data_IF_970575177554
#
_entry.id   IF_970575177554
#
_cell.length_a   1.000
_cell.length_b   1.000
_cell.length_c   1.000
_cell.angle_alpha   90.00
_cell.angle_beta   90.00
_cell.angle_gamma   90.00
#
_symmetry.space_group_name_H-M   'P 1'
#
loop_
_entity.id
_entity.type
_entity.pdbx_description
1 polymer ?
#
# COMPACT_ATOMS: atom_id res chain seq x y z
N UNK A 1 15.17 -13.96 11.27
CA UNK A 1 16.17 -14.21 10.33
C UNK A 1 16.07 -15.21 9.17
N UNK A 2 16.13 -16.68 9.95
CA UNK A 2 16.28 -17.26 9.61
C UNK A 2 15.21 -18.04 8.40
N UNK A 3 13.92 -18.06 9.58
CA UNK A 3 12.70 -18.42 7.88
C UNK A 3 12.56 -17.90 7.16
N UNK A 4 13.23 -16.75 7.06
CA UNK A 4 12.94 -15.93 5.67
C UNK A 4 14.15 -16.53 4.27
N UNK A 5 15.08 -16.94 5.12
CA UNK A 5 16.13 -17.15 4.01
C UNK A 5 15.68 -18.57 2.95
N UNK A 6 15.16 -19.17 3.69
CA UNK A 6 14.57 -20.61 3.46
C UNK A 6 13.36 -20.69 1.67
N UNK A 7 12.83 -19.87 1.84
CA UNK A 7 12.16 -19.79 0.23
C UNK A 7 12.76 -18.87 -0.93
N UNK A 8 13.62 -18.54 -0.79
CA UNK A 8 14.36 -17.08 -1.79
C UNK A 8 15.03 -17.51 -2.52
N UNK A 9 15.44 -16.79 -3.58
CA UNK A 9 17.03 -17.07 -4.12
C UNK A 9 18.10 -16.94 -3.93
N UNK A 10 17.82 -15.87 -2.59
CA UNK A 10 18.85 -15.53 -1.47
C UNK A 10 19.58 -17.21 -0.74
N UNK A 11 18.94 -18.19 -0.47
CA UNK A 11 19.32 -19.63 -0.17
C UNK A 11 20.60 -20.30 -1.26
N UNK A 12 20.92 -19.73 -1.85
CA UNK A 12 21.36 -20.30 -3.19
C UNK A 12 22.60 -19.60 -2.89
N UNK A 13 22.65 -17.95 -2.77
CA UNK A 13 23.70 -17.14 -2.68
C UNK A 13 24.31 -17.20 -1.73
N UNK A 14 23.96 -17.35 -0.34
CA UNK A 14 24.60 -17.91 0.68
C UNK A 14 25.17 -18.99 0.71
N UNK A 15 24.82 -20.10 0.36
CA UNK A 15 25.91 -21.39 -0.23
C UNK A 15 27.02 -21.30 -0.91
N UNK A 16 26.97 -20.15 -1.81
CA UNK A 16 27.94 -19.90 -2.80
C UNK A 16 28.95 -19.16 -2.17
N UNK A 17 28.61 -18.09 -1.35
CA UNK A 17 29.48 -17.40 -0.15
C UNK A 17 30.23 -18.08 0.61
N UNK A 18 29.67 -19.29 1.47
CA UNK A 18 29.87 -20.23 2.40
C UNK A 18 31.26 -20.91 1.48
N UNK A 19 30.84 -21.40 0.53
CA UNK A 19 32.19 -22.31 -0.36
C UNK A 19 33.16 -21.38 -0.61
N UNK A 20 32.98 -20.27 -0.91
CA UNK A 20 33.86 -19.38 -1.14
C UNK A 20 34.58 -18.95 0.14
N UNK A 21 34.20 -18.67 1.39
CA UNK A 21 34.63 -18.20 2.60
C UNK A 21 35.68 -19.62 2.42
N UNK A 22 34.79 -20.66 2.46
CA UNK A 22 36.05 -22.24 2.83
C UNK A 22 36.87 -22.36 1.72
N UNK A 23 37.38 -21.73 1.06
CA UNK A 23 38.39 -22.16 -0.26
C UNK A 23 38.85 -21.10 0.32
N UNK A 24 38.42 -20.14 0.91
CA UNK A 24 39.66 -18.57 1.34
C UNK A 24 40.47 -19.40 2.30
N UNK A 25 39.86 -19.85 3.19
CA UNK A 25 40.53 -20.43 4.41
C UNK A 25 41.73 -21.83 4.31
N UNK A 26 41.14 -22.68 3.44
CA UNK A 26 42.10 -23.68 2.84
C UNK A 26 43.24 -23.14 2.42
N UNK A 27 43.00 -21.98 1.34
CA UNK A 27 44.02 -21.27 0.40
C UNK A 27 44.72 -20.49 1.60
N UNK A 28 44.25 -19.98 3.03
CA UNK A 28 45.42 -19.69 3.96
C UNK A 28 46.53 -20.70 4.47
N UNK A 29 45.08 -21.44 4.54
CA UNK A 29 46.28 -22.87 5.58
C UNK A 29 47.39 -23.39 4.81
N UNK A 30 46.85 -23.82 3.44
CA UNK A 30 48.05 -24.68 2.73
C UNK A 30 48.72 -23.44 1.83
N UNK A 31 48.91 -22.08 2.49
CA UNK A 31 49.76 -21.23 1.56
C UNK A 31 49.79 -20.90 0.19
N UNK A 32 48.69 -21.07 0.00
CA UNK A 32 48.51 -20.75 -1.91
C UNK A 32 48.47 -19.45 -2.00
N UNK A 33 49.31 -18.75 -2.00
CA UNK A 33 49.47 -17.10 -2.36
C UNK A 33 48.97 -17.13 -3.80
N UNK A 34 49.06 -17.46 -4.64
CA UNK A 34 48.31 -17.56 -5.93
C UNK A 34 46.27 -17.38 -5.75
N UNK A 35 46.35 -18.25 -5.17
CA UNK A 35 44.74 -18.57 -4.98
C UNK A 35 44.20 -17.49 -3.70
N UNK A 36 45.20 -17.24 -3.08
CA UNK A 36 44.04 -16.03 -1.32
C UNK A 36 44.43 -14.67 -2.90
N UNK A 37 45.52 -14.57 -3.81
CA UNK A 37 45.30 -13.23 -4.48
C UNK A 37 43.99 -13.28 -4.81
N UNK A 38 44.02 -13.98 -5.99
CA UNK A 38 42.36 -14.27 -6.72
C UNK A 38 41.01 -14.22 -6.13
N UNK A 39 41.26 -15.15 -4.73
CA UNK A 39 40.24 -14.74 -3.94
C UNK A 39 39.66 -13.56 -3.36
N UNK A 40 40.92 -12.90 -2.95
CA UNK A 40 40.69 -11.15 -2.21
C UNK A 40 40.48 -10.51 -3.57
N UNK A 41 41.47 -10.34 -4.57
CA UNK A 41 40.24 -9.40 -6.26
C UNK A 41 38.50 -10.16 -6.24
N UNK A 42 38.18 -11.44 -5.71
CA UNK A 42 36.97 -11.77 -6.00
C UNK A 42 36.18 -10.92 -4.89
N UNK A 43 36.19 -11.66 -3.59
CA UNK A 43 35.77 -11.01 -2.99
C UNK A 43 35.36 -9.16 -2.45
N UNK A 44 36.48 -8.54 -2.98
CA UNK A 44 36.87 -7.05 -3.27
C UNK A 44 35.48 -6.31 -4.13
N UNK A 45 35.55 -7.14 -5.90
CA UNK A 45 34.45 -7.09 -6.69
C UNK A 45 33.32 -7.42 -6.61
N UNK A 46 33.37 -8.68 -5.80
CA UNK A 46 31.99 -9.64 -5.41
C UNK A 46 31.22 -8.59 -4.51
N UNK A 47 32.21 -8.15 -3.47
CA UNK A 47 30.96 -7.44 -2.20
C UNK A 47 30.34 -5.60 -2.91
N UNK A 48 31.00 -5.37 -3.97
CA UNK A 48 30.07 -4.30 -4.93
C UNK A 48 28.73 -4.94 -6.18
N UNK A 49 29.48 -5.91 -6.83
CA UNK A 49 28.51 -6.74 -7.60
C UNK A 49 27.20 -7.13 -6.51
N UNK A 50 27.52 -7.88 -5.23
CA UNK A 50 26.63 -7.64 -4.37
C UNK A 50 25.46 -6.75 -3.86
N UNK A 51 25.96 -5.86 -3.60
CA UNK A 51 25.85 -3.73 -3.29
C UNK A 51 24.69 -3.37 -4.38
N UNK A 52 24.74 -3.85 -5.53
CA UNK A 52 24.42 -3.77 -6.75
C UNK A 52 23.33 -4.42 -7.34
N UNK A 53 22.94 -6.18 -7.22
CA UNK A 53 22.44 -7.03 -7.08
C UNK A 53 20.85 -6.61 -5.87
N UNK A 54 21.62 -6.27 -4.88
CA UNK A 54 20.58 -6.06 -3.66
C UNK A 54 20.28 -4.88 -3.43
N UNK A 55 20.20 -3.27 -4.52
CA UNK A 55 20.18 -2.37 -4.58
C UNK A 55 18.46 -2.38 -4.34
N UNK A 56 17.79 -3.06 -4.74
CA UNK A 56 16.14 -3.01 -4.98
C UNK A 56 15.65 -3.09 -3.40
N UNK A 57 16.44 -4.21 -3.02
CA UNK A 57 16.01 -4.78 -1.84
C UNK A 57 16.48 -3.74 -0.61
N UNK A 58 17.95 -3.12 -0.54
CA UNK A 58 18.16 -2.35 0.22
C UNK A 58 17.38 -1.22 0.52
N UNK A 59 16.81 -0.78 -0.66
CA UNK A 59 15.63 0.67 -1.11
C UNK A 59 14.80 0.44 -0.75
N UNK A 60 14.33 -1.08 -0.54
CA UNK A 60 12.73 -1.49 0.54
C UNK A 60 13.15 -1.44 1.74
N UNK A 61 13.33 -1.71 2.13
CA UNK A 61 14.47 -2.04 3.73
C UNK A 61 14.27 -0.40 3.92
N UNK A 62 15.51 0.40 3.74
CA UNK A 62 15.19 1.92 4.26
C UNK A 62 14.55 2.22 3.96
N UNK A 63 13.63 2.42 2.77
CA UNK A 63 12.28 3.66 3.10
C UNK A 63 11.03 2.42 3.91
N UNK A 64 11.36 1.08 4.50
CA UNK A 64 10.81 0.64 5.87
C UNK A 64 10.88 1.19 6.71
N UNK A 65 12.38 1.54 7.35
CA UNK A 65 13.12 1.87 8.42
C UNK A 65 12.75 2.92 8.34
N UNK A 66 12.74 4.01 7.24
CA UNK A 66 12.67 5.23 7.29
C UNK A 66 11.24 5.63 8.03
N UNK A 67 10.12 4.72 7.46
CA UNK A 67 8.84 4.66 8.36
C UNK A 67 8.45 4.67 9.26
N UNK A 68 9.30 3.67 9.81
CA UNK A 68 8.96 3.44 11.22
C UNK A 68 9.64 4.35 11.97
N UNK A 69 11.30 4.69 11.91
CA UNK A 69 11.69 5.85 12.95
C UNK A 69 11.55 7.04 13.06
N UNK A 70 10.88 7.70 11.49
CA UNK A 70 10.24 9.25 11.67
C UNK A 70 9.07 9.64 11.58
N UNK A 71 8.29 8.30 12.44
CA UNK A 71 6.97 8.69 13.04
C UNK A 71 6.72 9.68 14.40
N UNK A 72 8.04 9.99 14.48
CA UNK A 72 8.19 10.54 16.16
C UNK A 72 8.29 11.98 15.91
N UNK A 73 8.88 12.34 15.08
CA UNK A 73 9.73 13.53 15.21
C UNK A 73 8.23 14.60 14.22
N UNK A 74 6.81 14.11 14.42
CA UNK A 74 5.67 15.30 13.86
C UNK A 74 5.35 16.15 15.25
N UNK A 75 6.71 17.64 15.62
CA UNK A 75 6.34 18.23 16.14
C UNK A 75 5.65 19.67 15.88
N UNK A 76 6.21 20.05 14.70
CA UNK A 76 5.87 20.68 13.85
C UNK A 76 4.39 20.84 13.16
N UNK A 77 3.30 20.09 13.46
CA UNK A 77 1.69 19.91 12.27
C UNK A 77 0.80 20.24 13.49
N UNK A 78 0.60 21.07 14.49
CA UNK A 78 -0.31 21.15 15.03
C UNK A 78 -1.74 21.94 14.41
N UNK A 79 -1.64 22.90 13.37
CA UNK A 79 -3.01 23.33 13.12
C UNK A 79 -3.10 22.64 11.65
N UNK A 80 -2.55 21.59 10.88
CA UNK A 80 -3.37 21.28 9.69
C UNK A 80 -4.10 19.84 10.06
N UNK A 81 -4.45 19.61 11.33
CA UNK A 81 -4.81 17.89 11.69
C UNK A 81 -5.95 18.58 11.67
N UNK A 82 -6.68 19.15 12.45
CA UNK A 82 -8.23 19.09 12.00
C UNK A 82 -8.98 19.83 10.69
N UNK A 83 -8.20 20.60 9.56
CA UNK A 83 -8.50 20.73 8.53
C UNK A 83 -8.85 19.22 7.44
N UNK A 84 -7.55 18.67 7.65
CA UNK A 84 -7.11 17.06 6.67
C UNK A 84 -8.25 16.02 7.47
N UNK A 85 -8.60 16.05 9.08
CA UNK A 85 -9.58 15.17 9.42
C UNK A 85 -11.08 15.35 8.33
N UNK A 86 -11.73 16.51 8.56
CA UNK A 86 -12.53 17.14 8.31
C UNK A 86 -12.66 16.72 6.41
N UNK A 87 -11.15 16.82 5.72
CA UNK A 87 -11.70 16.62 4.08
C UNK A 87 -11.63 15.03 4.22
N UNK A 88 -11.06 14.23 5.09
CA UNK A 88 -11.44 12.70 5.13
C UNK A 88 -12.09 12.35 4.95
N UNK A 89 -13.25 13.04 6.31
CA UNK A 89 -14.50 12.28 6.45
C UNK A 89 -15.69 12.64 5.16
N UNK A 90 -15.03 14.17 4.80
CA UNK A 90 -15.94 14.27 3.40
C UNK A 90 -15.69 13.29 1.90
N UNK A 91 -14.54 12.49 2.14
CA UNK A 91 -13.98 12.19 1.32
C UNK A 91 -14.34 10.46 1.24
N UNK A 92 -14.47 10.21 1.94
CA UNK A 92 -14.54 8.89 3.07
C UNK A 92 -15.96 9.03 2.93
N UNK A 93 -17.23 9.55 3.19
CA UNK A 93 -18.65 9.45 2.43
C UNK A 93 -18.30 9.47 0.85
N UNK A 94 -18.18 10.63 0.37
CA UNK A 94 -17.91 10.40 -0.97
C UNK A 94 -17.99 9.09 -1.68
N UNK A 95 -16.71 8.69 -1.46
CA UNK A 95 -16.14 7.12 -1.49
C UNK A 95 -17.04 6.05 -1.22
N UNK A 96 -17.57 6.07 -0.42
CA UNK A 96 -18.74 5.04 0.00
C UNK A 96 -19.84 4.85 -0.57
N UNK A 97 -20.40 6.41 -0.78
CA UNK A 97 -21.52 6.53 -1.70
C UNK A 97 -21.43 6.09 -3.55
N UNK A 98 -20.20 6.40 -3.21
CA UNK A 98 -19.70 6.54 -4.98
C UNK A 98 -19.67 4.97 -5.62
N UNK A 99 -19.15 4.36 -4.30
CA UNK A 99 -18.67 2.56 -4.40
C UNK A 99 -20.44 2.00 -4.23
N UNK A 100 -21.19 1.99 -3.63
CA UNK A 100 -22.37 1.61 -3.66
C UNK A 100 -23.15 2.07 -4.72
N UNK A 101 -23.58 3.37 -5.19
CA UNK A 101 -23.75 3.68 -6.60
C UNK A 101 -23.48 2.67 -7.90
N UNK A 102 -21.72 2.59 -7.49
CA UNK A 102 -21.19 2.08 -8.88
C UNK A 102 -21.48 0.17 -8.81
N UNK A 103 -21.50 -0.13 -7.64
CA UNK A 103 -21.94 -1.66 -7.68
C UNK A 103 -23.26 -1.68 -8.23
N UNK A 104 -24.10 -1.16 -7.91
CA UNK A 104 -25.64 -1.38 -8.05
C UNK A 104 -25.73 -0.99 -9.59
N UNK A 105 -24.78 -0.30 -10.56
CA UNK A 105 -25.00 -0.01 -12.04
C UNK A 105 -23.74 -0.79 -12.63
N UNK A 106 -22.99 -2.01 -11.82
CA UNK A 106 -21.68 -2.61 -11.91
C UNK A 106 -20.78 -2.20 -12.84
N UNK A 107 -20.32 -0.87 -12.77
CA UNK A 107 -19.69 0.14 -13.07
C UNK A 107 -18.19 -0.07 -12.37
N UNK A 108 -17.28 -0.84 -12.66
CA UNK A 108 -15.84 -0.65 -12.53
C UNK A 108 -15.17 0.23 -12.28
N UNK A 109 -14.80 0.08 -10.83
CA UNK A 109 -14.04 1.07 -10.20
C UNK A 109 -12.44 0.59 -9.43
N UNK A 110 -11.75 1.62 -9.52
CA UNK A 110 -10.23 1.27 -8.97
C UNK A 110 -9.75 3.17 -7.73
N UNK A 111 -10.72 2.83 -6.58
CA UNK A 111 -9.57 4.36 -5.57
C UNK A 111 -8.92 3.82 -4.80
N UNK A 112 -7.96 4.40 -4.61
CA UNK A 112 -7.15 4.78 -4.02
C UNK A 112 -6.30 5.59 -2.71
N UNK A 113 -6.70 5.49 -1.33
CA UNK A 113 -7.00 6.28 -0.04
C UNK A 113 -5.21 6.18 0.35
N UNK A 114 -4.18 7.31 -0.35
CA UNK A 114 -2.59 7.12 -0.40
C UNK A 114 -2.67 7.66 1.37
N UNK A 115 -1.64 6.90 1.91
CA UNK A 115 -1.29 7.21 3.39
C UNK A 115 0.29 7.32 3.43
N UNK A 116 1.01 6.80 4.58
CA UNK A 116 2.43 7.22 4.74
C UNK A 116 2.99 7.35 3.13
N UNK A 117 2.79 6.29 2.50
CA UNK A 117 3.99 6.17 1.51
C UNK A 117 3.21 7.11 0.04
N UNK A 118 4.04 7.60 -0.26
CA UNK A 118 3.63 8.82 -1.62
C UNK A 118 3.87 8.09 -2.41
N UNK A 119 2.49 8.04 -3.67
CA UNK A 119 2.25 7.49 -4.52
C UNK A 119 2.65 8.55 -5.65
N UNK A 120 3.88 9.52 -5.67
CA UNK A 120 4.39 9.91 -6.61
C UNK A 120 4.59 9.51 -7.90
N UNK A 121 5.38 8.07 -8.18
CA UNK A 121 5.14 7.63 -9.65
C UNK A 121 4.13 6.95 -10.07
N UNK A 122 3.04 7.04 -9.36
CA UNK A 122 1.98 6.25 -9.86
C UNK A 122 1.13 7.46 -10.33
N UNK A 123 1.26 8.61 -9.51
CA UNK A 123 0.38 10.12 -9.93
C UNK A 123 0.41 10.43 -11.55
N UNK A 124 1.93 10.19 -11.12
CA UNK A 124 2.62 10.87 -12.74
C UNK A 124 2.13 9.76 -13.70
N UNK A 125 1.89 9.14 -13.87
CA UNK A 125 1.09 8.54 -14.77
C UNK A 125 -0.42 8.51 -15.25
N UNK A 126 -1.21 9.61 -14.34
CA UNK A 126 -2.25 9.63 -14.82
C UNK A 126 -2.69 11.11 -15.10
N UNK A 127 -3.62 11.83 -15.01
CA UNK A 127 -4.00 13.29 -15.50
C UNK A 127 -4.60 14.15 -13.74
N UNK A 128 -3.80 14.87 -13.74
CA UNK A 128 -3.36 15.67 -12.38
C UNK A 128 -5.03 16.19 -12.31
N UNK A 129 -6.39 16.06 -11.25
CA UNK A 129 -7.26 16.81 -11.40
C UNK A 129 -7.37 18.06 -10.10
N UNK A 130 -6.80 17.71 -8.61
CA UNK A 130 -6.64 18.17 -7.67
C UNK A 130 -8.15 18.67 -7.22
N UNK A 131 -9.24 17.59 -6.68
CA UNK A 131 -10.39 18.25 -6.77
C UNK A 131 -11.39 17.45 -5.37
N UNK A 132 -12.05 18.01 -4.87
CA UNK A 132 -12.75 17.78 -3.80
C UNK A 132 -13.38 16.34 -4.13
N UNK A 133 -13.49 15.62 -3.52
CA UNK A 133 -14.07 14.14 -3.40
C UNK A 133 -15.80 14.19 -3.39
N UNK A 134 -16.48 13.55 -4.70
CA UNK A 134 -18.15 13.80 -4.82
C UNK A 134 -18.45 12.45 -5.47
N UNK A 135 -19.39 11.82 -5.11
CA UNK A 135 -20.25 11.04 -6.12
C UNK A 135 -20.29 11.30 -7.45
N UNK A 136 -20.82 12.50 -7.93
CA UNK A 136 -20.78 13.38 -9.05
C UNK A 136 -19.41 12.94 -9.93
N UNK A 137 -18.23 13.58 -9.28
CA UNK A 137 -17.39 13.56 -9.92
C UNK A 137 -16.59 11.45 -10.09
N UNK A 138 -16.99 10.92 -9.20
CA UNK A 138 -16.36 9.53 -9.23
C UNK A 138 -17.24 8.88 -10.27
N UNK A 139 -18.55 9.52 -10.57
CA UNK A 139 -19.16 8.73 -11.31
C UNK A 139 -18.69 8.90 -12.71
N UNK A 140 -18.15 10.32 -12.84
CA UNK A 140 -18.00 10.53 -14.50
C UNK A 140 -16.66 10.23 -14.30
N UNK A 141 -15.77 10.33 -13.66
CA UNK A 141 -14.39 9.29 -13.69
C UNK A 141 -14.58 7.74 -14.22
N UNK A 142 -15.50 7.33 -13.40
CA UNK A 142 -15.67 6.01 -13.71
C UNK A 142 -16.11 5.32 -14.78
N UNK A 143 -16.86 6.41 -15.80
CA UNK A 143 -18.15 6.32 -17.02
C UNK A 143 -17.62 5.55 -17.64
N UNK A 144 -18.07 4.10 -18.43
CA UNK A 144 -17.42 3.85 -19.48
C UNK A 144 -16.56 4.24 -20.40
N UNK A 145 -15.78 4.19 -20.95
CA UNK A 145 -15.31 4.76 -22.31
C UNK A 145 -14.97 5.71 -22.44
N UNK A 146 -14.67 6.49 -21.37
CA UNK A 146 -14.03 7.83 -21.21
C UNK A 146 -12.45 7.98 -20.67
N UNK A 147 -11.73 8.53 -21.31
CA UNK A 147 -10.07 8.96 -20.71
C UNK A 147 -9.70 8.21 -19.32
N UNK A 148 -10.60 9.27 -18.42
CA UNK A 148 -10.34 8.65 -17.46
C UNK A 148 -10.83 7.13 -16.71
N UNK A 149 -11.27 6.64 -17.07
CA UNK A 149 -11.96 5.47 -16.53
C UNK A 149 -11.08 4.19 -16.18
N UNK A 150 -9.81 4.39 -17.26
CA UNK A 150 -8.90 3.73 -17.03
C UNK A 150 -7.74 3.67 -16.46
N UNK A 151 -7.57 3.18 -15.08
CA UNK A 151 -6.96 3.14 -14.41
C UNK A 151 -7.20 3.53 -12.61
N UNK A 152 -6.83 4.19 -11.95
CA UNK A 152 -7.13 4.40 -10.50
C UNK A 152 -6.94 5.55 -10.63
N UNK A 153 -8.65 6.18 -9.28
CA UNK A 153 -7.81 7.33 -8.30
C UNK A 153 -7.16 7.21 -7.60
N UNK A 154 -6.31 8.28 -7.18
CA UNK A 154 -5.11 8.53 -5.99
C UNK A 154 -6.15 9.80 -5.42
N UNK A 155 -6.67 9.26 -3.92
CA UNK A 155 -6.77 10.51 -3.06
C UNK A 155 -5.91 10.54 -1.45
N UNK A 156 -5.12 11.78 -1.90
CA UNK A 156 -4.65 12.33 -0.56
C UNK A 156 -4.48 13.25 0.37
N UNK A 157 -5.01 13.28 1.06
CA UNK A 157 -5.63 14.16 2.33
C UNK A 157 -7.07 14.73 2.21
N UNK A 158 -7.63 13.68 1.58
CA UNK A 158 -9.07 13.85 1.54
C UNK A 158 -9.23 14.40 0.33
N UNK A 159 -8.19 14.81 -0.77
CA UNK A 159 -8.78 15.41 -1.89
C UNK A 159 -7.60 14.38 -3.30
N UNK A 160 -8.76 14.39 -4.08
CA UNK A 160 -8.70 13.70 -5.34
C UNK A 160 -7.18 14.35 -5.98
N UNK A 161 -6.23 13.62 -6.27
CA UNK A 161 -5.12 14.19 -6.74
C UNK A 161 -5.17 14.19 -8.35
N UNK A 162 -5.36 12.90 -8.63
CA UNK A 162 -5.26 12.05 -10.34
C UNK A 162 -6.08 10.90 -10.60
N UNK A 163 -6.01 10.92 -11.43
CA UNK A 163 -7.29 9.55 -12.08
C UNK A 163 -6.87 9.02 -13.31
N UNK A 164 -7.18 8.14 -13.92
CA UNK A 164 -6.14 7.52 -14.81
C UNK A 164 -5.03 6.76 -14.70
N UNK A 165 -4.40 6.92 -12.80
CA UNK A 165 -3.54 6.01 -12.80
C UNK A 165 -2.87 4.49 -12.56
N UNK A 166 -1.61 4.19 -13.39
CA UNK A 166 -1.45 2.83 -13.56
C UNK A 166 -0.64 2.55 -12.33
N UNK A 167 -0.86 1.14 -12.27
CA UNK A 167 -0.62 0.35 -10.71
C UNK A 167 0.22 -0.47 -11.52
N UNK A 168 1.28 -0.98 -10.24
CA UNK A 168 1.92 -2.13 -10.66
C UNK A 168 1.46 -3.36 -10.29
N UNK A 169 1.80 -4.91 -11.17
CA UNK A 169 1.23 -5.65 -10.53
C UNK A 169 1.77 -6.47 -9.79
N UNK A 170 0.89 -6.93 -9.12
CA UNK A 170 1.37 -8.38 -7.86
C UNK A 170 2.74 -8.80 -8.11
N UNK A 171 3.48 -9.33 -7.23
CA UNK A 171 4.40 -9.73 -7.52
C UNK A 171 4.70 -11.12 -7.32
N UNK A 172 3.27 -12.10 -6.72
CA UNK A 172 3.14 -13.42 -7.51
C UNK A 172 1.38 -13.57 -7.72
N UNK A 173 1.72 -12.87 -9.13
CA UNK A 173 0.35 -12.40 -9.85
C UNK A 173 -0.06 -14.12 -10.08
N UNK A 174 1.04 -15.31 -10.52
CA UNK A 174 0.31 -16.64 -10.70
C UNK A 174 -0.19 -17.55 -9.55
N UNK A 175 -0.05 -16.92 -8.47
CA UNK A 175 -1.14 -17.33 -7.43
C UNK A 175 -2.11 -16.52 -6.78
N UNK A 176 -2.72 -15.74 -7.72
CA UNK A 176 -3.89 -14.97 -7.34
C UNK A 176 -5.00 -15.57 -8.12
N UNK A 177 -5.86 -15.78 -7.85
CA UNK A 177 -7.51 -16.64 -8.30
C UNK A 177 -7.30 -15.93 -9.95
N UNK A 178 -7.38 -16.85 -10.73
CA UNK A 178 -7.65 -16.41 -12.30
C UNK A 178 -9.02 -15.80 -12.26
N UNK A 179 -9.98 -16.26 -11.62
CA UNK A 179 -11.25 -15.20 -11.56
C UNK A 179 -11.22 -13.61 -11.28
N UNK A 180 -10.19 -13.17 -10.39
CA UNK A 180 -9.86 -11.82 -10.31
C UNK A 180 -9.80 -11.07 -11.55
N UNK A 181 -10.64 -9.96 -12.05
CA UNK A 181 -10.36 -9.04 -12.71
C UNK A 181 -8.88 -7.96 -12.83
N UNK A 182 -8.74 -7.42 -13.79
CA UNK A 182 -7.45 -6.60 -13.97
C UNK A 182 -7.76 -5.71 -13.14
N UNK A 183 -8.56 -4.76 -12.38
CA UNK A 183 -8.50 -4.03 -11.29
C UNK A 183 -8.30 -4.79 -10.03
N UNK A 184 -8.73 -5.61 -9.75
CA UNK A 184 -8.43 -6.77 -8.21
C UNK A 184 -7.10 -6.53 -8.09
N UNK A 185 -6.40 -7.32 -9.10
CA UNK A 185 -4.87 -7.70 -9.59
C UNK A 185 -4.23 -6.44 -9.46
N UNK A 186 -4.53 -5.04 -9.79
CA UNK A 186 -3.63 -4.22 -9.57
C UNK A 186 -3.74 -3.29 -8.01
N UNK A 187 -5.29 -3.71 -7.56
CA UNK A 187 -5.22 -3.45 -5.72
C UNK A 187 -4.45 -3.89 -4.87
N UNK A 188 -4.36 -5.30 -5.56
CA UNK A 188 -3.54 -5.97 -4.49
C UNK A 188 -1.71 -6.13 -5.18
N UNK A 189 -1.68 -5.88 -6.11
CA UNK A 189 0.03 -5.04 -6.24
C UNK A 189 0.20 -3.70 -5.93
N UNK A 190 -0.71 -3.16 -5.59
CA UNK A 190 -0.40 -1.47 -4.70
C UNK A 190 -0.43 -2.05 -3.68
N UNK A 191 -1.02 -2.67 -2.73
CA UNK A 191 -1.11 -2.78 -1.44
C UNK A 191 0.14 -3.69 -0.76
N UNK A 192 0.74 -4.56 -1.80
CA UNK A 192 1.96 -5.04 -1.62
C UNK A 192 2.75 -4.16 -1.40
N UNK A 193 2.71 -2.84 -2.31
CA UNK A 193 4.27 -2.13 -2.56
C UNK A 193 3.95 -1.35 -1.57
N UNK A 194 3.03 -0.61 -0.97
CA UNK A 194 2.15 0.52 -0.09
C UNK A 194 1.41 0.43 0.88
N UNK A 195 1.50 1.24 2.00
CA UNK A 195 0.78 1.21 3.07
C UNK A 195 -1.09 2.13 2.62
N UNK A 196 -0.92 1.92 1.04
CA UNK A 196 -2.32 2.96 1.04
C UNK A 196 -3.23 1.76 1.42
N UNK A 197 -4.95 2.16 1.28
CA UNK A 197 -6.08 1.35 0.88
C UNK A 197 -6.40 1.59 -0.01
N UNK A 198 -6.98 0.54 -0.89
CA UNK A 198 -7.31 0.42 -2.45
C UNK A 198 -8.78 -0.10 -2.37
N UNK A 199 -9.84 0.71 -2.71
CA UNK A 199 -11.02 0.13 -2.58
C UNK A 199 -11.59 -0.33 -4.13
N UNK A 200 -12.02 -1.44 -4.78
CA UNK A 200 -12.37 -1.89 -6.15
C UNK A 200 -13.55 -2.21 -6.00
N UNK A 201 -14.52 -1.60 -7.02
CA UNK A 201 -16.01 -2.01 -7.26
C UNK A 201 -15.66 -3.26 -8.90
N UNK A 202 -16.23 -4.17 -8.55
CA UNK A 202 -16.02 -4.91 -9.43
C UNK A 202 -17.05 -5.16 -10.73
N UNK A 203 -16.66 -4.83 -12.20
CA UNK A 203 -17.62 -4.94 -13.11
C UNK A 203 -18.48 -5.56 -13.52
N UNK A 204 -18.00 -7.07 -13.28
CA UNK A 204 -18.64 -8.19 -13.58
C UNK A 204 -19.51 -8.51 -12.75
N UNK A 205 -19.60 -8.26 -11.45
CA UNK A 205 -20.35 -8.61 -10.32
C UNK A 205 -21.18 -7.71 -9.16
N UNK A 206 -20.30 -6.56 -9.38
CA UNK A 206 -20.97 -5.28 -8.83
C UNK A 206 -20.33 -5.67 -7.26
N UNK A 207 -19.57 -6.24 -7.34
CA UNK A 207 -19.02 -6.59 -5.33
C UNK A 207 -18.16 -5.39 -5.49
N UNK A 208 -18.27 -4.90 -3.55
CA UNK A 208 -17.19 -3.82 -3.50
C UNK A 208 -16.08 -4.75 -2.80
N UNK A 209 -14.41 -4.75 -2.58
CA UNK A 209 -13.62 -5.35 -2.39
C UNK A 209 -12.86 -4.28 -1.55
N UNK A 210 -11.85 -4.86 -0.77
CA UNK A 210 -10.74 -3.43 -0.37
C UNK A 210 -9.61 -4.25 -0.43
N UNK A 211 -8.46 -3.81 -0.69
CA UNK A 211 -6.87 -4.48 -0.53
C UNK A 211 -6.30 -3.91 0.25
N UNK A 212 -5.23 -4.50 1.00
CA UNK A 212 -4.82 -4.02 2.20
C UNK A 212 -3.54 -4.64 2.51
N UNK A 213 -2.12 -4.53 2.50
CA UNK A 213 -1.02 -5.41 2.82
C UNK A 213 -0.68 -6.67 1.58
N UNK A 214 -1.09 -6.35 0.42
CA UNK A 214 -0.89 -7.46 -0.20
C UNK A 214 -2.51 -8.99 -0.37
N UNK A 215 -3.58 -8.58 0.56
CA UNK A 215 -4.82 -9.48 0.88
C UNK A 215 -6.00 -8.31 0.38
N UNK A 216 -6.85 -9.48 -0.35
CA UNK A 216 -8.10 -8.52 -0.98
C UNK A 216 -9.41 -9.14 -0.05
N UNK A 217 -10.05 -8.60 0.69
CA UNK A 217 -11.60 -8.80 1.50
C UNK A 217 -12.40 -8.55 0.57
N UNK A 218 -13.07 -9.40 0.20
CA UNK A 218 -14.45 -9.21 -0.33
C UNK A 218 -16.12 -8.41 0.04
N UNK A 219 -17.01 -8.11 -0.68
CA UNK A 219 -17.99 -8.45 -0.06
C UNK A 219 -18.91 -7.19 0.79
N UNK A 220 -17.90 -6.28 0.61
CA UNK A 220 -18.64 -4.97 1.82
C UNK A 220 -19.62 -4.24 1.41
N UNK A 221 -20.30 -4.06 2.19
CA UNK A 221 -21.96 -2.58 2.53
C UNK A 221 -21.41 -1.58 2.39
N UNK A 222 -21.80 -0.48 2.15
CA UNK A 222 -21.47 0.67 1.61
C UNK A 222 -20.90 1.01 3.49
N UNK A 223 -22.06 0.62 4.84
CA UNK A 223 -21.69 0.63 6.18
C UNK A 223 -20.40 -0.14 6.74
N UNK A 224 -20.02 -0.79 6.39
CA UNK A 224 -19.03 -1.67 6.52
C UNK A 224 -17.75 -1.25 5.96
N UNK A 225 -17.78 -0.87 4.47
CA UNK A 225 -16.67 0.01 4.01
C UNK A 225 -16.70 1.53 4.81
N UNK A 226 -17.55 2.11 4.82
CA UNK A 226 -17.31 3.40 5.81
C UNK A 226 -16.67 3.32 6.95
N UNK A 227 -17.46 1.94 8.42
CA UNK A 227 -16.67 1.75 9.23
C UNK A 227 -14.92 1.80 9.20
N UNK A 228 -14.73 0.43 7.81
CA UNK A 228 -13.26 0.31 8.05
C UNK A 228 -12.36 1.30 7.30
N UNK A 229 -12.90 2.59 6.74
CA UNK A 229 -12.17 3.68 6.45
C UNK A 229 -11.60 4.46 7.00
N UNK A 230 -13.08 4.77 8.19
CA UNK A 230 -13.30 5.75 9.20
C UNK A 230 -11.93 4.96 10.17
N UNK A 231 -11.79 3.72 10.15
CA UNK A 231 -10.60 3.38 10.90
C UNK A 231 -9.35 3.44 10.81
N UNK A 232 -9.04 3.15 9.54
CA UNK A 232 -7.90 3.50 9.04
C UNK A 232 -7.15 4.73 8.25
N UNK A 233 -8.48 5.46 8.04
CA UNK A 233 -7.62 7.05 7.43
C UNK A 233 -8.16 8.21 8.19
N UNK A 234 -8.78 7.89 9.33
CA UNK A 234 -8.84 9.22 10.61
C UNK A 234 -8.05 8.61 11.67
N UNK A 235 -7.79 9.81 12.16
CA UNK A 235 -6.65 9.67 14.25
C UNK A 235 -7.68 8.74 15.05
N UNK A 236 -6.58 8.45 15.82
CA UNK A 236 -7.63 7.35 17.09
C UNK A 236 -7.77 8.55 17.57
N UNK A 237 -8.13 9.79 18.35
CA UNK A 237 -8.59 10.75 18.85
C UNK A 237 -10.44 10.88 18.42
N UNK A 238 -10.56 10.84 17.14
CA UNK A 238 -11.44 10.64 17.10
C UNK A 238 -12.69 9.65 17.09
N UNK A 239 -12.04 8.33 17.40
CA UNK A 239 -12.89 6.87 17.57
C UNK A 239 -13.25 6.65 19.40
N UNK A 240 -12.42 7.65 20.38
CA UNK A 240 -12.43 7.53 21.53
C UNK A 240 -13.92 8.68 21.63
N UNK A 241 -13.76 9.81 21.30
CA UNK A 241 -14.92 10.31 21.48
C UNK A 241 -16.52 10.08 21.13
N UNK A 242 -16.32 9.54 20.00
CA UNK A 242 -17.41 9.06 20.03
C UNK A 242 -17.99 7.49 20.93
N UNK A 243 -17.16 7.39 21.43
CA UNK A 243 -17.37 5.82 22.22
C UNK A 243 -17.63 6.68 23.50
N UNK A 244 -17.01 7.53 24.41
CA UNK A 244 -17.27 9.02 25.66
C UNK A 244 -18.18 9.31 25.20
N UNK A 245 -19.08 10.27 24.48
CA UNK A 245 -20.30 10.62 24.45
C UNK A 245 -21.67 9.71 24.15
N UNK A 246 -21.35 8.28 23.45
CA UNK A 246 -21.98 7.15 23.48
C UNK A 246 -22.25 6.79 25.06
N UNK A 247 -21.28 6.49 25.81
CA UNK A 247 -20.96 6.18 27.64
C UNK A 247 -21.76 7.32 28.21
N UNK A 248 -21.26 8.59 28.10
CA UNK A 248 -21.89 9.65 28.70
C UNK A 248 -23.42 9.84 28.53
N UNK A 249 -24.18 9.39 27.07
CA UNK A 249 -25.21 9.43 26.48
C UNK A 249 -25.77 8.33 27.68
N UNK A 250 -25.50 7.02 28.07
CA UNK A 250 -25.80 6.18 28.66
C UNK A 250 -25.94 6.10 30.49
N UNK A 251 -25.17 6.87 30.62
CA UNK A 251 -24.93 6.96 31.81
C UNK A 251 -26.02 8.30 32.63
N UNK A 252 -26.14 9.72 31.82
CA UNK A 252 -27.10 10.56 31.92
C UNK A 252 -28.94 9.80 32.05
N UNK A 253 -28.82 9.05 31.15
CA UNK A 253 -30.24 8.45 31.20
C UNK A 253 -30.51 7.30 32.42
N UNK A 254 -29.72 6.93 33.29
CA UNK A 254 -29.67 6.47 34.38
C UNK A 254 -30.00 6.86 35.73
N UNK A 255 -29.53 8.18 35.08
CA UNK A 255 -29.68 9.21 36.32
C UNK A 255 -31.17 9.89 36.28
N UNK A 256 -31.85 9.66 35.50
CA UNK A 256 -33.07 10.55 35.06
C UNK A 256 -34.80 9.42 35.35
N UNK A 257 -34.44 8.54 36.47
CA UNK A 257 -35.64 7.89 36.72
C UNK A 257 -35.60 7.34 38.33
#
# INVERSE_FOLDING_TARGET
GIKLIRETRAQQLTKGILILIGCYLLAVFFNLQTIRFLLRICFQWGFLALIIMFQPELRRVLEKVGRTSLGGFNFFSSSDSDDNTEHWKKAIDAICDSAASLSSTKTGALIICERKTKLGEQIATGTILNCIPSTAIFGNIFFPNTPLHDGAVIIRDGIILAAGCFLPRPQKDELINKQLGSRHRAAIGMSENSDAIVVVVSEETGNISVAENGELTRGYSKDSLKRLLDNRLLPEKDANSIRENSFAGRVISKWKK
#
